data_IF_898044598032
#
_entry.id   IF_898044598032
#
_cell.length_a   1.000
_cell.length_b   1.000
_cell.length_c   1.000
_cell.angle_alpha   90.00
_cell.angle_beta   90.00
_cell.angle_gamma   90.00
#
_symmetry.space_group_name_H-M   'P 1'
#
loop_
_entity.id
_entity.type
_entity.pdbx_description
1 polymer ?
#
# COMPACT_ATOMS: atom_id res chain seq x y z
N UNK A 1 28.73 -34.74 -6.61
CA UNK A 1 29.49 -33.35 -6.82
C UNK A 1 30.75 -32.81 -5.31
N UNK A 2 29.94 -34.31 -4.54
CA UNK A 2 30.98 -34.00 -2.98
C UNK A 2 32.38 -34.97 -3.03
N UNK A 3 32.45 -35.61 -3.71
CA UNK A 3 33.82 -36.30 -4.38
C UNK A 3 34.32 -35.19 -5.01
N UNK A 4 33.99 -34.35 -5.93
CA UNK A 4 34.81 -33.30 -7.16
C UNK A 4 35.42 -32.38 -5.68
N UNK A 5 34.41 -31.61 -4.81
CA UNK A 5 34.91 -30.63 -4.18
C UNK A 5 36.12 -31.21 -2.91
N UNK A 6 36.13 -32.52 -2.74
CA UNK A 6 36.87 -33.03 -1.81
C UNK A 6 38.55 -33.13 -2.13
N UNK A 7 38.32 -33.46 -4.17
CA UNK A 7 39.93 -34.02 -4.64
C UNK A 7 39.89 -33.84 -6.14
N UNK A 8 38.77 -32.90 -6.75
CA UNK A 8 38.78 -32.41 -8.32
C UNK A 8 40.16 -31.53 -8.68
N UNK A 9 40.68 -31.63 -9.80
CA UNK A 9 41.54 -30.82 -10.50
C UNK A 9 41.01 -29.28 -10.52
N UNK A 10 41.85 -28.14 -10.64
CA UNK A 10 41.17 -27.23 -10.78
C UNK A 10 40.30 -26.42 -12.23
N UNK A 11 40.71 -27.75 -12.85
CA UNK A 11 39.47 -27.56 -14.65
C UNK A 11 38.12 -28.51 -14.15
N UNK A 12 37.96 -29.59 -12.92
CA UNK A 12 36.75 -30.30 -12.32
C UNK A 12 36.05 -29.08 -12.09
N UNK A 13 36.99 -28.38 -11.04
CA UNK A 13 36.31 -27.43 -10.05
C UNK A 13 35.79 -26.44 -10.94
N UNK A 14 36.33 -26.13 -11.66
CA UNK A 14 35.91 -24.71 -12.56
C UNK A 14 34.87 -25.36 -13.48
N UNK A 15 34.69 -26.30 -14.00
CA UNK A 15 33.74 -26.66 -15.01
C UNK A 15 31.94 -27.41 -14.12
N UNK A 16 32.17 -27.38 -12.44
CA UNK A 16 31.56 -28.10 -11.51
C UNK A 16 31.26 -26.84 -11.45
N UNK A 17 31.57 -25.39 -11.36
CA UNK A 17 31.47 -24.08 -10.91
C UNK A 17 30.18 -23.85 -11.88
N UNK A 18 30.82 -23.84 -13.59
CA UNK A 18 30.25 -23.39 -14.25
C UNK A 18 28.23 -24.04 -14.47
N UNK A 19 28.23 -25.48 -13.92
CA UNK A 19 27.50 -26.19 -13.99
C UNK A 19 25.95 -25.64 -12.94
N UNK A 20 26.44 -25.27 -11.75
CA UNK A 20 26.20 -24.68 -10.73
C UNK A 20 25.43 -23.37 -10.80
N UNK A 21 26.37 -22.23 -11.48
CA UNK A 21 25.74 -21.23 -11.71
C UNK A 21 24.80 -20.91 -11.59
N UNK A 22 24.03 -21.83 -13.11
CA UNK A 22 22.89 -21.40 -13.75
C UNK A 22 21.42 -21.47 -12.20
N UNK A 23 21.65 -22.53 -11.67
CA UNK A 23 20.57 -23.11 -10.74
C UNK A 23 21.36 -21.95 -9.51
N UNK A 24 22.42 -21.63 -8.81
CA UNK A 24 22.34 -20.53 -7.98
C UNK A 24 21.85 -19.39 -8.65
N UNK A 25 21.60 -18.88 -9.45
CA UNK A 25 21.36 -17.66 -10.66
C UNK A 25 19.60 -17.72 -10.42
N UNK A 26 19.13 -18.76 -10.97
CA UNK A 26 17.90 -18.64 -10.65
C UNK A 26 17.19 -19.24 -9.65
N UNK A 27 17.83 -19.59 -8.31
CA UNK A 27 17.15 -20.06 -7.31
C UNK A 27 17.33 -18.52 -6.44
N UNK A 28 17.93 -17.97 -6.48
CA UNK A 28 18.24 -16.39 -5.97
C UNK A 28 17.33 -15.18 -6.89
N UNK A 29 17.11 -15.11 -8.15
CA UNK A 29 16.13 -14.82 -9.05
C UNK A 29 14.74 -15.58 -8.40
N UNK A 30 14.27 -16.45 -8.12
CA UNK A 30 12.96 -16.88 -7.93
C UNK A 30 12.52 -16.25 -6.37
N UNK A 31 13.60 -16.45 -5.55
CA UNK A 31 13.30 -16.09 -4.47
C UNK A 31 13.00 -14.05 -4.43
N UNK A 32 13.54 -13.33 -5.13
CA UNK A 32 13.04 -12.30 -5.46
C UNK A 32 12.17 -12.01 -5.93
N UNK A 33 11.19 -12.43 -6.88
CA UNK A 33 9.73 -13.11 -7.26
C UNK A 33 9.08 -13.62 -6.74
N UNK A 34 9.24 -14.22 -5.78
CA UNK A 34 8.64 -15.01 -4.83
C UNK A 34 8.13 -13.80 -3.59
N UNK A 35 9.25 -13.24 -2.98
CA UNK A 35 9.20 -12.26 -2.18
C UNK A 35 8.30 -10.97 -2.78
N UNK A 36 8.55 -10.37 -4.02
CA UNK A 36 7.61 -9.55 -4.67
C UNK A 36 6.27 -9.98 -5.28
N UNK A 37 6.04 -11.21 -5.58
CA UNK A 37 5.03 -11.34 -6.19
C UNK A 37 3.77 -10.69 -4.85
N UNK A 38 2.74 -10.53 -5.68
CA UNK A 38 1.20 -10.49 -5.18
C UNK A 38 0.65 -11.70 -4.70
N UNK A 39 -0.33 -12.23 -3.27
CA UNK A 39 -1.09 -13.02 -2.77
C UNK A 39 -2.06 -13.90 -4.35
N UNK A 40 -1.55 -14.76 -4.72
CA UNK A 40 -2.28 -14.86 -6.17
C UNK A 40 -2.52 -14.67 -7.23
N UNK A 41 -1.19 -13.95 -7.18
CA UNK A 41 -0.77 -13.06 -8.58
C UNK A 41 -0.73 -14.58 -9.74
N UNK A 42 -1.06 -14.09 -11.26
CA UNK A 42 -1.46 -15.25 -11.96
C UNK A 42 -0.13 -15.18 -12.99
N UNK A 43 0.55 -14.34 -13.40
CA UNK A 43 1.75 -14.49 -14.44
C UNK A 43 2.79 -15.82 -13.65
N UNK A 44 2.83 -15.54 -12.67
CA UNK A 44 3.93 -16.36 -12.02
C UNK A 44 3.34 -18.22 -11.93
N UNK A 45 1.91 -18.00 -11.43
CA UNK A 45 1.20 -19.36 -11.02
C UNK A 45 0.81 -19.98 -12.19
N UNK A 46 1.11 -18.88 -13.58
CA UNK A 46 0.40 -19.96 -14.71
C UNK A 46 1.89 -19.91 -16.04
N UNK A 47 3.16 -19.27 -15.52
CA UNK A 47 4.30 -19.31 -16.54
C UNK A 47 5.93 -19.22 -15.73
N UNK A 48 5.83 -20.51 -15.18
CA UNK A 48 6.79 -21.11 -14.61
C UNK A 48 8.34 -20.86 -15.23
N UNK A 49 8.38 -20.52 -16.20
CA UNK A 49 9.36 -20.01 -17.33
C UNK A 49 9.61 -18.53 -17.28
N UNK A 50 8.57 -17.98 -16.86
CA UNK A 50 8.55 -15.73 -16.64
C UNK A 50 10.02 -15.63 -15.65
N UNK A 51 9.96 -16.79 -14.60
CA UNK A 51 11.65 -16.36 -13.57
C UNK A 51 12.74 -16.78 -14.04
N UNK A 52 12.69 -17.99 -15.18
CA UNK A 52 13.88 -18.32 -15.56
C UNK A 52 14.56 -17.75 -16.75
N UNK A 53 13.59 -16.92 -17.38
CA UNK A 53 13.55 -16.09 -18.93
C UNK A 53 14.13 -15.07 -18.29
N UNK A 54 14.05 -14.48 -17.36
CA UNK A 54 14.96 -13.43 -17.04
C UNK A 54 16.37 -13.28 -17.37
N UNK A 55 16.15 -12.02 -18.27
CA UNK A 55 17.60 -11.71 -18.99
C UNK A 55 17.94 -10.38 -18.33
N UNK A 56 19.37 -10.79 -17.81
CA UNK A 56 20.42 -9.60 -17.37
C UNK A 56 20.81 -8.96 -18.74
N UNK A 57 21.14 -9.19 -19.67
CA UNK A 57 22.19 -8.95 -20.79
C UNK A 57 21.41 -8.02 -21.70
N UNK A 58 19.92 -7.66 -21.77
CA UNK A 58 19.65 -6.91 -22.82
C UNK A 58 19.67 -5.54 -21.83
N UNK A 59 20.03 -5.34 -20.83
CA UNK A 59 19.88 -3.65 -20.14
C UNK A 59 21.35 -3.36 -20.63
N UNK A 60 22.57 -4.44 -21.07
CA UNK A 60 24.20 -3.83 -21.69
C UNK A 60 24.14 -3.53 -23.06
N UNK A 61 23.40 -3.89 -24.37
CA UNK A 61 23.06 -3.72 -25.31
C UNK A 61 23.00 -2.33 -25.96
N UNK A 62 22.08 -1.72 -25.37
CA UNK A 62 22.28 -0.16 -25.64
C UNK A 62 23.23 1.11 -25.35
N UNK A 63 24.42 1.51 -25.86
CA UNK A 63 25.31 2.23 -25.05
C UNK A 63 24.73 3.48 -24.71
N UNK A 64 25.26 3.57 -23.32
CA UNK A 64 24.46 4.47 -22.66
C UNK A 64 23.23 4.68 -21.32
N UNK A 65 22.64 3.44 -21.05
CA UNK A 65 21.51 2.87 -19.86
C UNK A 65 22.31 2.79 -18.84
N UNK A 66 22.17 3.45 -17.86
CA UNK A 66 22.46 3.53 -16.70
C UNK A 66 22.50 1.66 -16.10
N UNK A 67 23.35 1.53 -15.19
CA UNK A 67 23.24 0.38 -14.61
C UNK A 67 21.97 0.60 -13.78
N UNK A 68 21.25 -0.70 -13.19
CA UNK A 68 20.08 -0.49 -11.69
C UNK A 68 18.83 0.46 -12.89
N UNK A 69 18.38 0.10 -13.73
CA UNK A 69 16.68 0.66 -14.06
C UNK A 69 15.48 -0.50 -14.24
N UNK A 70 14.89 -0.03 -13.53
CA UNK A 70 13.36 -0.88 -13.64
C UNK A 70 13.35 -1.76 -15.45
N UNK A 71 13.36 -3.05 -14.64
CA UNK A 71 13.52 -4.56 -16.25
C UNK A 71 12.19 -3.75 -16.67
N UNK A 72 12.30 -4.05 -18.47
CA UNK A 72 11.35 -3.78 -19.35
C UNK A 72 10.29 -5.47 -19.22
N UNK A 73 9.20 -5.70 -19.80
CA UNK A 73 8.40 -6.83 -20.18
C UNK A 73 9.14 -6.92 -21.40
N UNK A 74 9.45 -7.82 -21.96
CA UNK A 74 10.28 -8.13 -23.32
C UNK A 74 9.59 -9.52 -24.13
N UNK A 75 9.05 -9.83 -25.57
CA UNK A 75 8.59 -10.92 -25.81
C UNK A 75 8.54 -11.76 -27.38
N UNK A 76 10.17 -11.88 -26.81
CA UNK A 76 10.58 -12.11 -28.01
C UNK A 76 10.96 -14.11 -27.41
N UNK A 77 10.48 -15.17 -28.34
CA UNK A 77 10.40 -16.68 -27.78
C UNK A 77 9.29 -17.00 -26.42
N UNK A 78 8.96 -15.73 -25.81
CA UNK A 78 8.01 -15.96 -24.57
C UNK A 78 8.31 -14.54 -23.87
N UNK A 79 7.19 -14.49 -22.89
CA UNK A 79 7.29 -13.19 -22.10
C UNK A 79 7.87 -13.29 -20.97
N UNK A 80 8.57 -12.61 -20.57
CA UNK A 80 10.00 -12.48 -19.35
C UNK A 80 10.47 -11.29 -19.13
N UNK A 81 11.31 -10.75 -18.34
CA UNK A 81 11.50 -9.07 -17.94
C UNK A 81 13.10 -9.52 -18.51
N UNK A 82 13.46 -8.11 -18.90
CA UNK A 82 14.82 -8.37 -19.34
C UNK A 82 15.25 -6.62 -18.09
N UNK A 83 16.80 -6.88 -18.19
CA UNK A 83 17.18 -6.14 -16.80
C UNK A 83 17.71 -6.17 -15.67
N UNK A 84 17.70 -5.01 -14.65
CA UNK A 84 17.98 -5.22 -13.43
C UNK A 84 16.53 -5.55 -12.46
N UNK A 85 17.19 -6.08 -11.46
CA UNK A 85 16.03 -6.84 -9.98
C UNK A 85 15.67 -5.08 -9.48
N UNK A 86 16.13 -3.77 -9.90
CA UNK A 86 15.66 -2.39 -9.84
C UNK A 86 14.37 -2.48 -10.21
N UNK A 87 13.55 -2.34 -8.51
CA UNK A 87 12.05 -1.64 -8.98
C UNK A 87 10.96 -2.99 -9.55
N UNK A 88 11.76 -4.42 -9.05
CA UNK A 88 10.95 -5.41 -9.51
C UNK A 88 9.55 -5.73 -9.05
N UNK A 89 9.09 -5.00 -7.82
CA UNK A 89 7.81 -4.69 -7.06
C UNK A 89 6.99 -4.23 -8.13
N UNK A 90 7.23 -3.02 -8.51
CA UNK A 90 6.65 -2.62 -9.54
C UNK A 90 6.33 -3.25 -10.97
N UNK A 91 7.79 -3.81 -11.72
CA UNK A 91 7.25 -4.54 -12.90
C UNK A 91 6.51 -5.59 -12.65
N UNK A 92 6.58 -6.58 -11.62
CA UNK A 92 5.65 -7.40 -11.59
C UNK A 92 4.66 -6.89 -11.50
N UNK A 93 4.10 -6.00 -10.58
CA UNK A 93 3.04 -5.56 -11.02
C UNK A 93 1.95 -4.97 -11.59
N UNK A 94 3.32 -4.09 -12.40
CA UNK A 94 2.27 -4.04 -14.02
C UNK A 94 2.25 -4.65 -15.07
N UNK A 95 2.92 -6.52 -14.72
CA UNK A 95 2.90 -7.14 -15.34
C UNK A 95 1.24 -8.02 -14.80
N UNK A 96 1.22 -7.86 -14.02
CA UNK A 96 -0.03 -8.74 -13.19
C UNK A 96 -1.32 -7.53 -13.57
N UNK A 97 -1.43 -6.53 -13.55
CA UNK A 97 -2.37 -5.35 -13.92
C UNK A 97 -3.29 -6.12 -15.03
N UNK A 98 -2.79 -6.77 -16.12
CA UNK A 98 -3.18 -6.86 -17.22
C UNK A 98 -4.35 -8.25 -16.88
N UNK A 99 -3.95 -8.83 -15.90
CA UNK A 99 -5.07 -10.16 -15.34
C UNK A 99 -6.23 -10.03 -14.59
N UNK A 100 -6.04 -8.37 -14.32
CA UNK A 100 -7.27 -7.81 -13.27
C UNK A 100 -8.45 -7.47 -14.30
N UNK A 101 -9.66 -8.22 -14.54
CA UNK A 101 -10.87 -8.13 -15.00
C UNK A 101 -11.25 -7.00 -14.45
N UNK A 102 -11.86 -5.31 -14.98
CA UNK A 102 -12.60 -4.62 -14.34
C UNK A 102 -14.05 -5.00 -14.02
N UNK A 103 -14.85 -4.66 -13.47
CA UNK A 103 -16.28 -4.96 -13.50
C UNK A 103 -17.03 -3.74 -14.25
N UNK A 104 -16.34 -2.62 -14.67
CA UNK A 104 -16.94 -1.75 -15.53
C UNK A 104 -16.17 -1.55 -16.44
N UNK A 105 -16.72 -1.01 -17.78
CA UNK A 105 -15.98 -1.21 -19.09
C UNK A 105 -15.30 0.38 -18.35
N UNK A 106 -13.98 0.52 -18.74
CA UNK A 106 -13.31 1.67 -18.35
C UNK A 106 -12.48 2.29 -19.65
N UNK A 107 -12.98 3.82 -19.96
CA UNK A 107 -12.34 4.59 -20.56
C UNK A 107 -10.53 4.97 -21.09
N UNK A 108 -10.29 4.69 -19.60
CA UNK A 108 -9.20 5.17 -19.21
C UNK A 108 -8.09 3.88 -19.06
N UNK A 109 -6.62 3.46 -19.13
CA UNK A 109 -5.95 3.00 -18.66
C UNK A 109 -5.25 3.88 -17.43
N UNK A 110 -5.34 2.91 -16.28
CA UNK A 110 -4.48 3.64 -15.28
C UNK A 110 -3.03 2.69 -14.83
N UNK A 111 -2.18 2.71 -16.11
CA UNK A 111 -0.96 2.40 -16.39
C UNK A 111 0.17 1.97 -15.06
N UNK A 112 0.12 3.24 -14.62
CA UNK A 112 0.73 3.92 -13.15
C UNK A 112 0.39 3.40 -11.73
N UNK A 113 -1.18 3.89 -11.85
CA UNK A 113 -2.06 3.69 -10.44
C UNK A 113 -2.24 2.41 -9.76
N UNK A 114 -2.70 1.55 -10.85
CA UNK A 114 -2.36 -0.13 -10.46
C UNK A 114 -1.62 -0.79 -9.85
N UNK A 115 -0.77 -0.56 -10.76
CA UNK A 115 1.26 -1.06 -10.37
C UNK A 115 1.13 -0.40 -8.73
N UNK A 116 1.49 0.65 -9.21
CA UNK A 116 1.75 1.31 -7.42
C UNK A 116 0.64 1.42 -6.19
N UNK A 117 -0.28 0.93 -6.35
CA UNK A 117 -1.45 0.64 -5.66
C UNK A 117 -1.24 -1.01 -5.33
N UNK A 118 -1.03 -1.76 -6.51
CA UNK A 118 -0.36 -3.50 -5.97
C UNK A 118 0.51 -3.42 -4.86
N UNK A 119 1.59 -2.50 -5.62
CA UNK A 119 3.17 -2.23 -5.10
C UNK A 119 3.11 -2.36 -3.32
N UNK A 120 2.21 -0.92 -3.25
CA UNK A 120 2.25 -0.18 -1.54
C UNK A 120 1.52 -1.54 -0.88
N UNK A 121 0.37 -2.54 -1.57
CA UNK A 121 0.19 -4.03 -0.83
C UNK A 121 0.68 -4.98 -0.24
N UNK A 122 2.04 -4.72 -1.09
CA UNK A 122 3.03 -6.00 -1.25
C UNK A 122 3.90 -5.81 -0.21
N UNK A 123 4.85 -4.71 -0.63
CA UNK A 123 6.18 -3.82 -0.03
C UNK A 123 6.07 -3.98 1.58
N UNK A 124 4.90 -3.64 2.61
CA UNK A 124 4.99 -3.37 3.72
C UNK A 124 4.86 -4.59 4.35
N UNK A 125 4.86 -6.11 4.06
CA UNK A 125 5.32 -7.50 4.75
C UNK A 125 5.32 -7.16 6.40
N UNK A 126 3.48 -6.95 7.18
CA UNK A 126 3.38 -6.85 8.26
C UNK A 126 3.68 -8.02 9.44
N UNK A 127 4.64 -8.56 8.83
CA UNK A 127 5.48 -9.49 9.75
C UNK A 127 5.41 -9.04 11.52
N UNK A 128 5.82 -7.93 11.49
CA UNK A 128 6.19 -7.51 12.85
C UNK A 128 5.80 -6.40 13.49
N UNK A 129 4.23 -6.52 12.45
CA UNK A 129 3.12 -5.40 13.27
C UNK A 129 2.28 -6.07 14.53
N UNK A 130 2.78 -5.30 15.77
CA UNK A 130 1.66 -5.70 16.81
C UNK A 130 -0.05 -5.65 16.45
N UNK A 131 -0.57 -6.07 17.80
CA UNK A 131 -1.73 -5.79 17.67
C UNK A 131 -2.27 -4.53 18.49
N UNK A 132 -1.01 -3.80 19.42
CA UNK A 132 -1.17 -2.45 19.51
C UNK A 132 -1.41 -1.52 18.19
N UNK A 133 -0.03 -1.77 17.34
CA UNK A 133 0.31 -1.46 16.44
C UNK A 133 -1.02 -0.54 15.15
N UNK A 134 -1.95 -2.09 14.88
CA UNK A 134 -2.89 -2.72 14.35
C UNK A 134 -3.46 -1.76 15.21
N UNK A 135 -3.89 -1.43 16.21
CA UNK A 135 -5.63 -0.95 16.74
C UNK A 135 -5.09 0.65 17.05
N UNK A 136 -3.81 1.14 16.93
CA UNK A 136 -3.20 2.27 17.49
C UNK A 136 -4.11 3.09 15.87
N UNK A 137 -3.85 2.78 14.65
CA UNK A 137 -4.25 3.24 12.95
C UNK A 137 -5.54 3.42 12.94
N UNK A 138 -6.50 1.87 13.81
CA UNK A 138 -7.87 1.76 13.74
C UNK A 138 -8.61 3.92 14.64
N UNK A 139 -7.47 3.72 15.98
CA UNK A 139 -8.10 4.54 16.90
C UNK A 139 -7.71 6.35 16.40
N UNK A 140 -6.53 6.00 15.52
CA UNK A 140 -6.44 7.38 15.12
C UNK A 140 -7.13 8.06 13.95
N UNK A 141 -7.54 7.15 13.14
CA UNK A 141 -8.79 7.27 12.19
C UNK A 141 -9.86 7.86 12.55
N UNK A 142 -10.67 6.68 13.75
CA UNK A 142 -11.79 7.26 14.39
C UNK A 142 -11.68 8.43 15.34
N UNK A 143 -10.34 8.84 15.85
CA UNK A 143 -10.09 10.28 16.81
C UNK A 143 -10.31 11.59 15.81
N UNK A 144 -10.25 11.29 14.62
CA UNK A 144 -10.28 11.91 13.74
C UNK A 144 -11.38 12.59 13.04
N UNK A 145 -12.38 11.22 13.07
CA UNK A 145 -13.88 10.89 13.04
C UNK A 145 -14.88 12.12 13.79
N UNK A 146 -14.11 11.62 15.27
CA UNK A 146 -14.49 12.33 16.15
C UNK A 146 -14.59 13.94 15.95
N UNK A 147 -13.70 14.21 16.08
CA UNK A 147 -12.77 15.63 15.93
C UNK A 147 -13.67 16.46 14.76
N UNK A 148 -13.62 15.31 13.77
CA UNK A 148 -14.63 16.31 12.84
C UNK A 148 -15.93 16.47 13.04
N UNK A 149 -16.53 15.43 13.44
CA UNK A 149 -18.24 15.02 14.05
C UNK A 149 -17.84 16.52 15.06
N UNK A 150 -17.32 16.35 15.89
CA UNK A 150 -17.27 17.33 17.30
C UNK A 150 -17.38 19.13 16.61
N UNK A 151 -16.71 19.18 15.41
CA UNK A 151 -16.52 20.16 14.82
C UNK A 151 -17.42 21.40 13.91
N UNK A 152 -18.27 20.05 14.16
CA UNK A 152 -20.08 20.65 13.46
C UNK A 152 -20.37 21.48 14.37
N UNK A 153 -20.64 21.14 15.46
CA UNK A 153 -20.87 21.99 16.36
C UNK A 153 -20.14 23.16 17.34
N UNK A 154 -18.88 22.53 17.17
CA UNK A 154 -17.92 23.82 17.84
C UNK A 154 -17.29 24.66 16.89
N UNK A 155 -17.10 26.09 16.68
CA UNK A 155 -16.63 26.72 15.52
C UNK A 155 -15.27 26.80 15.90
N UNK A 156 -14.41 27.09 16.98
CA UNK A 156 -13.14 26.81 17.49
C UNK A 156 -12.39 25.55 17.03
N UNK A 157 -12.98 24.71 17.69
CA UNK A 157 -12.40 23.14 17.03
C UNK A 157 -12.46 23.13 15.59
N UNK A 158 -13.70 23.49 14.85
CA UNK A 158 -13.18 23.43 13.41
C UNK A 158 -12.32 24.57 13.08
N UNK A 159 -11.93 25.78 13.63
CA UNK A 159 -10.99 26.89 12.68
C UNK A 159 -9.75 25.74 13.19
N UNK A 160 -9.58 25.16 14.28
CA UNK A 160 -8.16 24.07 14.65
C UNK A 160 -8.32 22.96 13.45
N UNK A 161 -9.15 22.40 13.04
CA UNK A 161 -9.58 21.20 12.25
C UNK A 161 -9.11 21.31 10.81
N UNK A 162 -9.66 22.59 10.58
CA UNK A 162 -9.81 23.10 9.27
C UNK A 162 -8.11 23.85 8.37
N UNK A 163 -7.44 24.16 9.47
CA UNK A 163 -5.86 24.86 9.59
C UNK A 163 -4.67 23.06 9.95
N UNK A 164 -5.50 22.41 10.72
CA UNK A 164 -4.48 21.10 10.29
C UNK A 164 -4.51 20.72 9.01
N UNK A 165 -5.65 20.39 8.45
CA UNK A 165 -6.26 20.05 7.31
C UNK A 165 -5.90 20.84 5.76
N UNK A 166 -5.78 21.77 5.85
CA UNK A 166 -5.18 22.48 5.15
C UNK A 166 -3.89 22.31 4.61
N UNK A 167 -2.95 22.01 5.53
CA UNK A 167 -1.68 21.65 5.32
C UNK A 167 -1.21 20.26 3.79
N UNK A 168 -2.49 19.36 4.01
CA UNK A 168 -2.49 18.26 3.35
C UNK A 168 -3.77 18.15 2.44
N UNK A 169 -4.82 19.02 2.35
CA UNK A 169 -5.68 19.51 1.51
C UNK A 169 -5.28 20.75 0.08
N UNK A 170 -6.12 20.10 -0.90
CA UNK A 170 -6.41 21.10 -1.74
C UNK A 170 -7.06 22.33 -1.44
N UNK A 171 -6.79 23.44 -1.50
CA UNK A 171 -7.70 24.85 -0.82
C UNK A 171 -9.24 24.75 -1.30
N UNK A 172 -9.41 24.41 -2.45
CA UNK A 172 -10.77 23.93 -2.99
C UNK A 172 -11.66 22.91 -2.30
N UNK A 173 -10.88 21.65 -1.78
CA UNK A 173 -11.28 20.72 -0.76
C UNK A 173 -11.52 21.00 0.42
N UNK A 174 -10.38 21.69 1.19
CA UNK A 174 -10.45 21.85 2.51
C UNK A 174 -11.84 23.52 2.81
N UNK A 175 -11.86 24.39 1.80
CA UNK A 175 -13.03 25.18 1.82
C UNK A 175 -14.56 24.69 1.43
N UNK A 176 -14.91 23.63 0.62
CA UNK A 176 -16.06 23.37 0.79
C UNK A 176 -16.04 22.12 2.06
N UNK A 177 -15.03 21.58 2.71
CA UNK A 177 -15.11 21.00 4.12
C UNK A 177 -15.66 21.80 5.08
N UNK A 178 -14.95 22.93 5.09
CA UNK A 178 -15.63 24.00 6.02
C UNK A 178 -16.97 24.32 6.15
N UNK A 179 -17.46 24.32 4.88
CA UNK A 179 -18.52 24.57 4.41
C UNK A 179 -19.56 23.74 4.84
N UNK A 180 -19.29 22.31 4.67
CA UNK A 180 -19.78 21.30 4.95
C UNK A 180 -20.19 20.54 6.04
N UNK A 181 -19.33 21.03 7.30
CA UNK A 181 -19.02 21.10 8.81
C UNK A 181 -19.93 22.19 9.27
N UNK A 182 -19.57 23.94 8.73
CA UNK A 182 -20.64 24.50 9.62
C UNK A 182 -21.99 24.75 8.95
N UNK A 183 -22.31 23.73 7.93
CA UNK A 183 -23.93 23.50 7.57
C UNK A 183 -24.40 22.14 8.45
N UNK A 184 -23.41 21.51 9.33
CA UNK A 184 -23.94 19.93 9.44
C UNK A 184 -24.28 19.18 9.21
N UNK A 185 -23.80 18.93 7.77
CA UNK A 185 -23.82 18.03 6.58
C UNK A 185 -22.70 17.20 6.97
N UNK A 186 -22.35 16.29 7.60
CA UNK A 186 -21.64 15.02 7.72
C UNK A 186 -21.92 14.05 6.83
N UNK A 187 -22.68 13.86 6.40
CA UNK A 187 -23.12 13.40 5.36
C UNK A 187 -22.46 13.39 3.94
N UNK A 188 -22.29 14.53 3.78
CA UNK A 188 -21.37 15.40 2.72
C UNK A 188 -19.74 15.34 3.09
N UNK A 189 -19.36 14.96 3.85
CA UNK A 189 -18.47 15.34 4.98
C UNK A 189 -17.50 13.88 4.52
N UNK A 190 -17.69 12.73 5.06
CA UNK A 190 -17.65 11.35 5.06
C UNK A 190 -17.07 11.13 4.25
N UNK A 191 -18.07 10.74 3.09
CA UNK A 191 -17.74 10.58 1.68
C UNK A 191 -16.33 11.42 0.85
N UNK A 192 -16.02 12.30 1.45
CA UNK A 192 -14.96 13.06 0.87
C UNK A 192 -13.22 13.33 1.73
N UNK A 193 -13.19 12.37 2.91
CA UNK A 193 -12.34 12.03 3.68
C UNK A 193 -11.55 10.71 3.50
N UNK A 194 -10.11 11.35 3.02
CA UNK A 194 -9.27 9.72 2.88
C UNK A 194 -9.15 9.27 4.64
N UNK A 195 -8.76 8.24 4.47
CA UNK A 195 -8.09 7.38 5.58
C UNK A 195 -6.80 8.12 6.78
N UNK A 196 -6.07 8.84 5.29
CA UNK A 196 -4.61 9.68 5.82
C UNK A 196 -5.07 10.58 6.21
N UNK A 197 -6.72 11.41 5.66
CA UNK A 197 -7.03 12.63 6.30
C UNK A 197 -7.40 12.81 7.46
N UNK A 198 -8.13 11.44 8.14
CA UNK A 198 -8.27 11.52 9.44
C UNK A 198 -7.62 11.11 10.11
N UNK A 199 -6.42 9.71 9.64
CA UNK A 199 -5.38 9.62 10.86
C UNK A 199 -4.48 11.06 10.93
N UNK A 200 -4.24 11.64 9.85
CA UNK A 200 -3.24 12.66 10.21
C UNK A 200 -3.84 13.74 11.11
N UNK A 201 -5.71 14.31 10.84
CA UNK A 201 -5.56 15.21 11.87
C UNK A 201 -5.66 14.04 13.04
N UNK A 202 -5.83 13.22 13.59
CA UNK A 202 -5.68 12.95 14.90
C UNK A 202 -4.03 13.32 15.48
N UNK A 203 -3.20 12.39 14.51
CA UNK A 203 -1.83 12.76 14.77
C UNK A 203 -1.29 13.97 15.34
N UNK A 204 -1.49 15.23 14.09
CA UNK A 204 -1.43 16.45 14.38
C UNK A 204 -1.91 17.03 15.02
N UNK A 205 -3.22 16.69 15.61
CA UNK A 205 -4.16 17.57 16.83
C UNK A 205 -3.29 17.28 18.04
N UNK A 206 -3.26 15.92 18.30
CA UNK A 206 -2.77 15.51 19.35
C UNK A 206 -1.02 16.18 19.96
N UNK A 207 -0.79 16.53 18.58
CA UNK A 207 1.11 17.36 18.76
C UNK A 207 1.00 18.61 18.50
N UNK A 208 0.16 18.91 18.49
CA UNK A 208 0.15 20.91 18.09
C UNK A 208 -1.03 20.65 19.47
N UNK A 209 -2.04 20.68 19.98
CA UNK A 209 -2.86 20.76 21.22
C UNK A 209 -2.83 19.25 22.05
N UNK A 210 -1.61 19.45 22.97
CA UNK A 210 -1.56 17.76 23.78
C UNK A 210 -1.56 17.94 25.16
N UNK A 211 -2.54 19.03 25.75
CA UNK A 211 -3.08 19.51 26.78
C UNK A 211 -4.51 19.82 26.17
N UNK A 212 -5.07 19.33 25.64
CA UNK A 212 -6.79 19.43 24.95
C UNK A 212 -7.17 18.47 24.93
N UNK A 213 -7.59 17.48 26.73
CA UNK A 213 -7.82 16.43 26.64
C UNK A 213 -9.71 16.60 26.85
N UNK A 214 -10.37 18.25 26.12
CA UNK A 214 -11.64 18.18 26.37
C UNK A 214 -12.60 17.93 24.86
N UNK A 215 -11.58 18.08 23.76
CA UNK A 215 -12.21 17.52 22.47
C UNK A 215 -11.80 16.32 21.88
N UNK A 216 -11.13 15.32 22.73
CA UNK A 216 -11.14 13.97 22.52
C UNK A 216 -12.49 13.43 22.87
N UNK A 217 -13.36 12.32 21.66
CA UNK A 217 -14.25 11.64 21.97
C UNK A 217 -13.37 10.08 22.51
N UNK A 218 -14.40 9.09 22.49
CA UNK A 218 -14.02 7.94 23.19
C UNK A 218 -12.09 6.97 22.26
N UNK A 219 -12.62 7.17 21.25
CA UNK A 219 -11.54 6.73 20.49
C UNK A 219 -9.92 7.68 20.87
N UNK A 220 -10.51 8.92 20.51
CA UNK A 220 -8.94 9.51 21.11
C UNK A 220 -8.58 9.61 22.66
N UNK A 221 -9.41 9.25 23.46
CA UNK A 221 -9.15 9.04 24.67
C UNK A 221 -8.18 7.90 24.82
N UNK A 222 -9.37 6.84 23.97
CA UNK A 222 -8.45 5.09 24.15
C UNK A 222 -6.94 5.53 23.57
N UNK A 223 -6.83 6.05 22.44
CA UNK A 223 -5.78 6.49 22.22
C UNK A 223 -4.46 6.71 22.63
N UNK A 224 -4.93 7.93 23.31
CA UNK A 224 -3.75 8.73 24.67
C UNK A 224 -3.45 7.91 25.65
N UNK A 225 -4.39 6.77 25.84
CA UNK A 225 -3.61 5.84 26.81
C UNK A 225 -3.17 4.72 26.23
N UNK A 226 -3.08 4.36 24.75
CA UNK A 226 -2.37 3.16 24.22
C UNK A 226 -0.96 4.08 24.24
N UNK A 227 -0.99 5.26 22.83
CA UNK A 227 -0.06 5.83 23.45
C UNK A 227 0.97 6.08 24.06
N UNK A 228 0.39 6.69 25.51
CA UNK A 228 0.99 6.27 26.60
C UNK A 228 2.00 4.99 27.14
N UNK A 229 0.75 4.23 27.15
CA UNK A 229 1.54 2.33 27.51
C UNK A 229 2.70 1.84 26.27
N UNK A 230 2.50 2.11 25.36
CA UNK A 230 3.12 1.41 24.17
C UNK A 230 3.91 2.02 23.35
N UNK A 231 4.69 3.49 23.62
CA UNK A 231 4.78 4.61 22.98
C UNK A 231 6.04 4.38 21.94
N UNK A 232 6.93 3.24 22.25
CA UNK A 232 8.14 2.50 21.21
C UNK A 232 7.02 1.75 20.27
N UNK A 233 5.89 1.33 20.60
CA UNK A 233 5.23 0.50 19.76
C UNK A 233 4.32 1.34 18.36
N UNK A 234 3.53 2.27 19.28
CA UNK A 234 2.97 3.22 18.53
C UNK A 234 3.07 4.42 18.07
N UNK A 235 4.48 4.67 17.41
CA UNK A 235 4.81 6.02 18.06
C UNK A 235 4.82 5.99 15.99
N UNK A 236 4.46 7.46 15.86
CA UNK A 236 4.29 7.72 14.55
C UNK A 236 4.96 7.58 13.40
N UNK A 237 6.69 7.06 13.61
CA UNK A 237 7.53 6.99 12.76
C UNK A 237 7.37 5.63 12.15
N UNK A 238 6.99 4.84 13.57
CA UNK A 238 6.71 3.39 13.19
C UNK A 238 5.55 3.01 12.45
N UNK A 239 4.34 3.92 13.06
CA UNK A 239 2.92 3.56 12.14
C UNK A 239 3.06 4.08 10.44
N UNK A 240 3.79 5.19 10.24
CA UNK A 240 4.17 5.41 8.93
C UNK A 240 5.65 4.66 8.42
N UNK A 241 6.39 4.01 9.05
CA UNK A 241 7.17 2.56 8.48
C UNK A 241 6.07 1.47 7.80
N UNK A 242 5.11 1.38 8.87
CA UNK A 242 4.83 0.08 8.74
C UNK A 242 3.55 -0.01 8.13
N UNK A 243 3.04 1.13 7.88
CA UNK A 243 1.48 1.21 7.04
C UNK A 243 1.67 2.07 5.69
N UNK A 244 3.02 2.82 5.76
CA UNK A 244 3.39 3.99 4.55
C UNK A 244 3.42 2.78 3.21
N UNK A 245 3.36 3.76 2.06
CA UNK A 245 3.68 3.06 0.99
C UNK A 245 5.43 3.83 0.08
N UNK A 246 5.58 2.70 -0.48
CA UNK A 246 6.99 3.31 -1.17
C UNK A 246 6.80 4.74 -2.33
N UNK A 247 7.99 5.32 -2.25
CA UNK A 247 7.56 6.71 -2.95
C UNK A 247 9.17 7.33 -3.80
N UNK A 248 9.15 6.06 -4.78
CA UNK A 248 10.50 6.06 -5.79
C UNK A 248 10.17 7.15 -6.98
N UNK A 249 9.40 7.79 -7.04
CA UNK A 249 8.90 8.97 -8.03
C UNK A 249 9.32 10.55 -6.71
N UNK A 250 8.52 10.01 -6.18
CA UNK A 250 8.03 11.27 -4.87
C UNK A 250 9.28 11.48 -4.17
N UNK A 251 10.12 10.69 -3.41
CA UNK A 251 10.94 10.49 -2.28
C UNK A 251 12.53 9.66 -3.22
N UNK A 252 12.18 9.55 -3.85
CA UNK A 252 13.79 8.87 -4.53
C UNK A 252 13.80 7.65 -3.79
N UNK A 253 12.85 6.68 -2.83
CA UNK A 253 13.09 5.65 -2.30
C UNK A 253 11.96 4.62 -1.98
N UNK A 254 12.54 3.03 -1.86
CA UNK A 254 11.66 2.73 -1.68
C UNK A 254 11.51 2.50 0.18
N UNK A 255 11.51 3.20 0.96
CA UNK A 255 11.06 2.93 1.97
C UNK A 255 9.78 3.66 2.11
N UNK A 256 9.45 2.64 3.14
CA UNK A 256 7.67 3.22 3.60
C UNK A 256 7.50 4.39 3.91
N UNK A 257 6.95 5.01 3.91
CA UNK A 257 6.22 6.18 4.82
C UNK A 257 4.98 6.60 4.36
N UNK A 258 4.36 7.49 5.48
CA UNK A 258 3.34 8.05 5.20
C UNK A 258 3.52 9.88 4.97
N UNK A 259 3.77 10.23 3.56
CA UNK A 259 4.55 11.62 3.28
C UNK A 259 3.69 12.39 3.79
N UNK A 260 2.61 12.22 4.31
CA UNK A 260 1.47 13.41 4.55
C UNK A 260 1.44 14.68 3.34
N UNK A 261 1.82 14.34 2.54
CA UNK A 261 1.58 15.02 1.41
C UNK A 261 0.40 15.87 0.77
N UNK A 262 0.22 16.88 0.36
CA UNK A 262 -1.45 16.78 -0.87
C UNK A 262 -1.10 15.96 -1.72
N UNK A 263 -2.35 15.40 -2.08
CA UNK A 263 -2.45 14.67 -3.44
C UNK A 263 -2.42 15.13 -4.46
N UNK A 264 -1.27 14.77 -5.54
CA UNK A 264 -0.49 15.44 -6.45
C UNK A 264 -1.67 15.23 -7.74
N UNK A 265 -3.00 16.27 -8.01
CA UNK A 265 -3.73 15.51 -9.28
C UNK A 265 -3.13 15.48 -10.75
N UNK A 266 -3.28 14.92 -11.36
CA UNK A 266 -2.70 14.13 -12.60
C UNK A 266 -2.55 15.06 -13.63
N UNK A 267 -1.44 15.28 -14.13
CA UNK A 267 -1.18 15.83 -14.89
C UNK A 267 -0.07 15.26 -16.42
N UNK A 268 -0.77 15.09 -17.49
CA UNK A 268 -0.87 14.57 -18.75
C UNK A 268 -0.01 13.13 -18.75
N UNK A 269 -1.06 12.15 -18.78
CA UNK A 269 -0.24 10.70 -18.87
C UNK A 269 0.77 10.39 -17.94
N UNK A 270 1.60 11.32 -17.11
CA UNK A 270 2.97 10.95 -16.44
C UNK A 270 2.20 10.67 -14.61
N UNK A 271 1.19 11.47 -14.57
CA UNK A 271 1.27 11.76 -13.03
C UNK A 271 0.53 10.53 -12.35
N UNK A 272 0.03 9.64 -13.02
CA UNK A 272 -0.83 8.71 -12.79
C UNK A 272 -0.28 7.49 -11.40
N UNK A 273 1.31 7.51 -11.43
CA UNK A 273 2.44 7.71 -10.57
C UNK A 273 2.25 8.75 -9.31
N UNK A 274 2.60 9.34 -9.36
CA UNK A 274 3.01 10.59 -8.43
C UNK A 274 1.39 10.34 -7.81
N UNK A 275 0.34 10.49 -8.31
CA UNK A 275 -1.27 10.52 -7.62
C UNK A 275 -1.09 9.35 -6.59
N UNK A 276 -0.83 7.87 -6.97
CA UNK A 276 -0.58 7.07 -6.51
C UNK A 276 0.35 6.43 -5.11
N UNK A 277 1.62 7.31 -5.60
CA UNK A 277 2.31 7.72 -4.44
C UNK A 277 2.04 8.32 -3.36
N UNK A 278 1.50 9.79 -3.97
CA UNK A 278 0.51 10.43 -2.78
C UNK A 278 -0.43 9.83 -1.91
N UNK A 279 -1.00 8.70 -2.29
CA UNK A 279 -2.35 7.83 -1.79
C UNK A 279 -1.72 7.17 -1.19
N UNK A 280 -1.51 7.76 0.62
CA UNK A 280 -1.21 7.19 1.74
C UNK A 280 -2.19 6.24 2.77
N UNK A 281 -3.59 6.14 1.71
CA UNK A 281 -4.92 5.68 2.37
C UNK A 281 -4.94 4.16 2.70
N UNK A 282 -4.41 3.44 1.21
CA UNK A 282 -5.05 2.22 1.37
C UNK A 282 -4.57 1.24 2.32
N UNK A 283 -3.46 1.09 3.00
CA UNK A 283 -3.16 0.54 4.25
C UNK A 283 -3.84 0.84 5.22
N UNK A 284 -3.64 2.02 5.84
CA UNK A 284 -4.35 2.73 6.76
C UNK A 284 -5.92 2.64 7.02
N UNK A 285 -6.47 2.18 5.34
CA UNK A 285 -8.05 1.77 5.55
C UNK A 285 -8.17 -0.29 5.89
N UNK A 286 -7.58 -0.68 5.12
CA UNK A 286 -7.36 -2.01 5.85
C UNK A 286 -6.71 -2.59 6.70
N UNK A 287 -5.97 -1.99 7.16
CA UNK A 287 -5.39 -1.93 8.61
C UNK A 287 -6.81 -1.67 9.49
N UNK A 288 -7.51 -0.79 9.77
CA UNK A 288 -8.73 -0.51 10.54
C UNK A 288 -9.89 -1.69 10.56
N UNK A 289 -9.96 -1.98 8.82
CA UNK A 289 -10.99 -3.26 9.03
C UNK A 289 -10.80 -4.40 9.28
N UNK A 290 -9.25 -4.92 9.33
CA UNK A 290 -8.81 -5.80 9.69
C UNK A 290 -8.80 -5.86 11.37
N UNK A 291 -8.29 -4.98 12.09
CA UNK A 291 -8.50 -4.43 13.40
C UNK A 291 -10.18 -4.68 13.70
N UNK A 292 -11.21 -4.03 13.02
CA UNK A 292 -12.39 -3.98 13.65
C UNK A 292 -13.57 -5.31 12.86
N UNK A 293 -13.04 -6.27 12.57
CA UNK A 293 -13.06 -7.84 12.19
C UNK A 293 -12.56 -8.41 13.37
N UNK A 294 -11.51 -8.01 13.99
CA UNK A 294 -10.73 -9.15 15.03
C UNK A 294 -10.03 -9.91 14.27
N UNK A 295 -9.16 -9.65 13.44
CA UNK A 295 -8.17 -10.12 12.69
C UNK A 295 -6.75 -9.77 12.88
N UNK A 296 -6.36 -11.08 13.23
CA UNK A 296 -4.70 -10.66 13.93
C UNK A 296 -3.77 -10.09 12.91
N UNK A 297 -2.70 -9.49 13.00
CA UNK A 297 -1.96 -8.32 12.32
C UNK A 297 -1.12 -9.19 11.06
N UNK A 298 -0.89 -10.34 11.59
CA UNK A 298 -0.12 -11.16 10.50
C UNK A 298 -1.24 -11.38 9.51
N UNK A 299 -2.69 -11.39 9.07
CA UNK A 299 -3.35 -11.62 7.90
C UNK A 299 -3.30 -10.37 7.32
N UNK A 300 -3.00 -9.52 7.37
CA UNK A 300 -2.97 -8.08 6.92
C UNK A 300 -1.93 -8.47 5.83
N UNK A 301 -0.67 -9.32 5.80
CA UNK A 301 -0.23 -9.92 4.13
C UNK A 301 -0.78 -10.71 3.53
N UNK A 302 -2.15 -11.59 3.88
CA UNK A 302 -3.23 -12.10 2.75
C UNK A 302 -4.10 -10.84 2.40
N UNK A 303 -5.21 -10.08 3.60
CA UNK A 303 -6.14 -9.29 3.20
C UNK A 303 -5.56 -8.29 2.76
N UNK A 304 -4.23 -7.47 2.73
CA UNK A 304 -4.44 -6.77 2.31
C UNK A 304 -4.36 -6.28 0.87
N UNK A 305 -3.16 -7.35 0.28
CA UNK A 305 -2.95 -7.45 -1.35
C UNK A 305 -4.50 -7.43 -2.17
N UNK A 306 -5.26 -8.43 -1.16
CA UNK A 306 -6.56 -9.24 -1.85
C UNK A 306 -7.61 -8.08 -1.96
N UNK A 307 -7.56 -7.31 -0.92
CA UNK A 307 -8.52 -6.39 -1.04
C UNK A 307 -8.12 -5.16 -1.95
N UNK A 308 -6.64 -5.17 -2.36
CA UNK A 308 -6.07 -3.99 -2.83
C UNK A 308 -6.95 -4.33 -4.55
N UNK A 309 -6.68 -5.59 -4.64
CA UNK A 309 -6.80 -5.93 -6.09
C UNK A 309 -8.16 -5.82 -6.16
N UNK A 310 -9.21 -6.49 -5.20
CA UNK A 310 -10.59 -6.24 -5.64
C UNK A 310 -11.09 -4.80 -5.60
N UNK A 311 -10.83 -3.97 -4.68
CA UNK A 311 -10.53 -2.52 -5.03
C UNK A 311 -10.25 -1.87 -6.06
N UNK A 312 -9.41 -2.44 -7.30
CA UNK A 312 -8.82 -2.70 -8.19
C UNK A 312 -9.92 -2.21 -9.11
N UNK A 313 -10.59 -4.09 -9.00
CA UNK A 313 -11.47 -4.45 -9.73
C UNK A 313 -12.62 -3.23 -10.09
N UNK A 314 -12.91 -2.86 -8.93
CA UNK A 314 -14.06 -1.77 -8.88
C UNK A 314 -13.94 -0.67 -9.41
N UNK A 315 -12.57 -0.11 -9.63
CA UNK A 315 -12.17 1.19 -9.75
C UNK A 315 -12.97 1.82 -11.43
N UNK A 316 -13.87 2.52 -10.86
CA UNK A 316 -14.43 3.41 -11.86
C UNK A 316 -14.39 4.98 -12.00
N UNK A 317 -13.26 5.39 -12.58
CA UNK A 317 -13.30 6.60 -12.68
C UNK A 317 -13.42 7.13 -14.26
N UNK A 318 -14.29 8.53 -13.94
CA UNK A 318 -14.61 9.33 -15.13
C UNK A 318 -13.42 9.67 -16.32
N UNK A 319 -12.41 10.26 -15.00
CA UNK A 319 -11.08 10.84 -15.73
C UNK A 319 -9.88 10.58 -14.73
N UNK A 320 -8.83 11.09 -15.08
CA UNK A 320 -7.53 10.60 -14.45
C UNK A 320 -7.71 11.52 -12.82
N UNK A 321 -8.00 12.63 -12.86
CA UNK A 321 -8.18 13.31 -12.10
C UNK A 321 -9.83 12.83 -10.02
N UNK A 322 -10.55 11.91 -11.11
CA UNK A 322 -11.40 11.55 -9.92
C UNK A 322 -10.77 10.62 -9.07
N UNK A 323 -10.25 10.95 -8.29
CA UNK A 323 -9.46 10.27 -6.76
C UNK A 323 -10.98 9.93 -5.81
N UNK A 324 -12.10 10.99 -6.33
CA UNK A 324 -13.29 10.38 -5.26
C UNK A 324 -13.38 8.89 -5.88
N UNK A 325 -13.44 8.60 -6.86
CA UNK A 325 -13.45 7.06 -7.37
C UNK A 325 -12.71 5.72 -6.60
N UNK A 326 -11.47 6.67 -6.58
CA UNK A 326 -10.54 5.35 -5.46
C UNK A 326 -11.30 5.39 -4.61
N UNK A 327 -11.21 6.33 -3.75
CA UNK A 327 -11.81 6.77 -2.33
C UNK A 327 -13.31 5.60 -1.86
N UNK A 328 -14.06 5.94 -3.16
CA UNK A 328 -15.35 4.68 -3.48
C UNK A 328 -15.00 3.60 -3.75
N UNK A 329 -14.67 3.25 -4.70
CA UNK A 329 -14.08 1.89 -4.69
C UNK A 329 -13.66 0.95 -3.26
N UNK A 330 -12.11 1.53 -3.07
CA UNK A 330 -12.03 1.15 -1.48
C UNK A 330 -12.99 0.82 -0.31
N UNK A 331 -14.19 1.93 -0.26
CA UNK A 331 -15.54 1.82 0.57
C UNK A 331 -16.03 0.62 -0.43
N UNK A 332 -16.41 0.60 -0.86
CA UNK A 332 -17.46 -0.47 -1.58
C UNK A 332 -16.62 -1.85 -1.55
N UNK A 333 -15.26 -1.88 -1.66
CA UNK A 333 -14.96 -2.94 -1.08
C UNK A 333 -14.90 -3.49 -0.03
N UNK A 334 -14.32 -2.43 1.19
CA UNK A 334 -14.64 -2.72 2.64
C UNK A 334 -15.74 -3.38 3.16
N UNK A 335 -17.18 -2.64 2.45
CA UNK A 335 -18.44 -3.32 2.57
C UNK A 335 -18.40 -4.18 2.30
N UNK A 336 -18.40 -4.86 0.93
CA UNK A 336 -18.13 -6.29 0.82
C UNK A 336 -17.80 -7.63 1.33
N UNK A 337 -16.32 -7.08 2.11
CA UNK A 337 -15.76 -7.52 2.86
C UNK A 337 -16.49 -7.70 4.09
N UNK A 338 -17.05 -6.86 4.73
CA UNK A 338 -18.00 -6.79 6.05
C UNK A 338 -19.27 -7.85 6.09
N UNK A 339 -19.62 -7.43 4.62
CA UNK A 339 -20.75 -8.89 4.53
C UNK A 339 -20.56 -9.84 4.05
N UNK A 340 -19.23 -10.28 3.73
CA UNK A 340 -19.05 -11.73 4.10
C UNK A 340 -18.95 -12.27 2.18
N UNK A 341 -19.02 -10.73 1.21
CA UNK A 341 -19.52 -11.16 -0.19
C UNK A 341 -17.92 -11.49 -0.87
N UNK A 342 -16.75 -11.38 -0.33
CA UNK A 342 -15.36 -11.52 -0.70
C UNK A 342 -15.00 -13.10 -0.07
N UNK A 343 -13.85 -13.39 -1.23
CA UNK A 343 -14.04 -15.02 -0.17
C UNK A 343 -13.71 -14.97 1.34
N UNK A 344 -13.98 -15.51 2.16
CA UNK A 344 -13.71 -15.17 3.61
C UNK A 344 -12.81 -16.20 3.66
N UNK A 345 -11.57 -15.63 4.33
CA UNK A 345 -10.03 -16.33 4.60
C UNK A 345 -11.31 -17.37 6.00
N UNK A 346 -10.58 -18.32 6.35
CA UNK A 346 -11.26 -19.54 7.28
C UNK A 346 -11.02 -18.92 8.39
N UNK A 347 -11.29 -18.62 9.12
CA UNK A 347 -11.54 -17.88 10.55
C UNK A 347 -10.64 -18.87 11.38
N UNK A 348 -9.24 -19.17 12.01
CA UNK A 348 -8.98 -19.75 12.66
C UNK A 348 -9.44 -20.60 13.57
N UNK A 349 -10.02 -21.69 13.62
CA UNK A 349 -10.60 -22.84 14.42
C UNK A 349 -9.95 -22.79 15.47
N UNK A 350 -9.53 -22.36 16.61
CA UNK A 350 -8.75 -23.02 17.56
C UNK A 350 -9.18 -24.35 17.71
N UNK A 351 -7.80 -25.18 17.73
CA UNK A 351 -7.91 -26.37 17.84
C UNK A 351 -7.78 -26.65 19.10
N UNK A 352 -8.40 -27.31 19.56
CA UNK A 352 -8.88 -28.10 20.96
C UNK A 352 -7.31 -29.04 21.21
N UNK A 353 -6.47 -28.57 21.87
CA UNK A 353 -5.33 -29.79 21.91
C UNK A 353 -6.01 -30.76 22.74
N UNK A 354 -4.67 -31.82 22.79
CA UNK A 354 -5.08 -33.30 22.69
C UNK A 354 -4.83 -33.79 24.14
#
# INVERSE_FOLDING_TARGET
MTKIIKSGSGKELADARGRLAPFLRDTLVGLNYAYYEPPGAQMLHNNAIFVRSHDYSEALSTEGEQPWKTPRLVSSGGTHLAGSLADLPYALAWVEQDFIVPESVQSLIWEDLVPSLLTGAVLPRWWRVTGNELHAVTLYQRAGEELLTASAKDEKLRQMVIDILSDRMLPQRSGRLEKALRAGRLDQVFPQIMPADTFYLASEFRRRFPNDAEHWGPAGKELDDLCHRFASEVSPERLSQDFGVPHPALAHSYSRELLNVKPFPTFQDYSSRLLAESWDSNNLYWARLTDEMGYPPVMLNRLVPQLTRRMVEKLFATNLDDWPAILRAMQETGEEFRLGKTASLPKSEATPGP
#
